data_IF_536604472485
#
_entry.id   IF_536604472485
#
_cell.length_a   1.000
_cell.length_b   1.000
_cell.length_c   1.000
_cell.angle_alpha   90.00
_cell.angle_beta   90.00
_cell.angle_gamma   90.00
#
_symmetry.space_group_name_H-M   'P 1'
#
loop_
_entity.id
_entity.type
_entity.pdbx_description
1 polymer ?
#
# COMPACT_ATOMS: atom_id res chain seq x y z
N UNK A 1 -13.27 7.58 9.65
CA UNK A 1 -12.17 7.19 9.76
C UNK A 1 -10.99 8.00 9.50
N UNK A 2 -10.08 7.98 9.58
CA UNK A 2 -8.42 9.03 9.70
C UNK A 2 -8.33 8.61 8.11
N UNK A 3 -7.35 10.05 8.16
CA UNK A 3 -6.48 9.81 6.40
C UNK A 3 -5.19 8.19 6.56
N UNK A 4 -5.09 8.22 7.72
CA UNK A 4 -4.48 7.21 8.27
C UNK A 4 -4.77 5.51 8.10
N UNK A 5 -6.26 5.57 8.19
CA UNK A 5 -6.83 4.05 8.33
C UNK A 5 -7.40 4.13 6.75
N UNK A 6 -7.42 5.24 5.83
CA UNK A 6 -8.08 5.08 4.57
C UNK A 6 -6.64 4.86 3.98
N UNK A 7 -5.67 5.34 4.36
CA UNK A 7 -4.41 5.10 3.70
C UNK A 7 -3.73 3.51 3.45
N UNK A 8 -3.88 2.92 5.18
CA UNK A 8 -3.51 1.28 5.33
C UNK A 8 -4.46 0.75 4.74
N UNK A 9 -6.11 1.02 4.86
CA UNK A 9 -7.03 0.27 3.63
C UNK A 9 -6.63 0.34 2.29
N UNK A 10 -6.23 1.23 1.53
CA UNK A 10 -5.96 1.31 -0.11
C UNK A 10 -4.84 0.67 -0.20
N UNK A 11 -3.90 0.24 0.78
CA UNK A 11 -2.91 -0.20 0.52
C UNK A 11 -2.91 -1.70 0.94
N UNK A 12 -3.56 -2.39 1.53
CA UNK A 12 -4.01 -3.69 1.87
C UNK A 12 -5.16 -4.00 0.56
N UNK A 13 -6.01 -2.94 0.08
CA UNK A 13 -6.69 -3.95 -1.41
C UNK A 13 -5.81 -3.74 -2.41
N UNK A 14 -5.12 -3.01 -1.96
CA UNK A 14 -4.06 -2.93 -3.92
C UNK A 14 -2.93 -4.34 -3.49
N UNK A 15 -2.27 -4.51 -2.41
CA UNK A 15 -1.56 -5.69 -2.26
C UNK A 15 -2.68 -6.97 -1.66
N UNK A 16 -3.85 -6.76 -1.80
CA UNK A 16 -4.56 -8.19 -1.98
C UNK A 16 -4.58 -8.39 -3.69
N UNK A 17 -5.43 -7.41 -4.48
CA UNK A 17 -5.72 -7.18 -5.80
C UNK A 17 -4.48 -7.81 -6.54
N UNK A 18 -3.42 -7.41 -5.65
CA UNK A 18 -1.90 -8.17 -7.46
C UNK A 18 -1.27 -9.38 -6.10
N UNK A 19 -1.77 -10.08 -5.12
CA UNK A 19 -1.17 -11.13 -4.51
C UNK A 19 -0.03 -10.55 -4.06
N UNK A 20 -0.19 -9.67 -3.76
CA UNK A 20 1.46 -9.24 -2.77
C UNK A 20 2.19 -8.65 -3.52
N UNK A 21 2.05 -8.60 -5.05
CA UNK A 21 3.13 -7.94 -5.98
C UNK A 21 3.37 -6.16 -5.68
N UNK A 22 4.00 -5.99 -4.94
CA UNK A 22 4.39 -4.56 -4.30
C UNK A 22 5.04 -3.23 -5.63
N UNK A 23 5.52 -4.06 -6.97
CA UNK A 23 5.68 -3.45 -7.94
C UNK A 23 4.45 -3.13 -8.67
N UNK A 24 3.78 -3.45 -8.74
CA UNK A 24 1.83 -3.48 -9.21
C UNK A 24 1.09 -2.71 -8.23
N UNK A 25 1.40 -3.20 -7.29
CA UNK A 25 0.39 -2.18 -5.97
C UNK A 25 0.73 -0.81 -6.39
N UNK A 26 2.01 -0.58 -6.54
CA UNK A 26 2.94 0.76 -6.03
C UNK A 26 1.96 1.44 -7.03
N UNK A 27 2.39 0.77 -8.33
CA UNK A 27 2.04 1.60 -9.34
C UNK A 27 0.42 1.92 -9.02
N UNK A 28 -0.06 1.19 -9.03
CA UNK A 28 -1.78 1.74 -8.84
C UNK A 28 -2.15 2.50 -7.50
N UNK A 29 -1.49 2.88 -6.85
CA UNK A 29 -1.51 3.71 -6.04
C UNK A 29 -0.96 4.88 -6.42
N UNK A 30 0.17 5.17 -7.27
CA UNK A 30 0.54 6.38 -8.09
C UNK A 30 1.89 6.60 -7.23
N UNK A 31 2.61 5.72 -6.60
CA UNK A 31 3.34 5.41 -5.42
C UNK A 31 5.15 4.73 -6.09
N UNK A 32 5.98 5.26 -5.63
CA UNK A 32 7.29 4.53 -5.55
C UNK A 32 6.89 2.71 -5.34
N UNK A 33 7.78 2.26 -5.29
CA UNK A 33 8.09 1.11 -4.93
C UNK A 33 8.76 1.12 -3.17
N UNK A 34 10.12 1.69 -2.62
CA UNK A 34 10.44 2.67 -2.09
C UNK A 34 9.19 3.24 -0.76
N UNK A 35 8.20 4.15 -1.44
CA UNK A 35 7.25 4.81 -1.00
C UNK A 35 6.37 3.86 -0.11
N UNK A 36 5.84 2.67 -0.95
CA UNK A 36 5.20 2.34 -0.18
C UNK A 36 5.32 1.17 0.77
N UNK A 37 6.73 0.61 0.39
CA UNK A 37 7.52 -0.37 1.38
C UNK A 37 7.67 0.70 2.95
N UNK A 38 7.86 1.17 2.89
CA UNK A 38 7.60 2.83 3.94
C UNK A 38 6.31 2.63 4.36
N UNK A 39 5.59 2.80 4.21
CA UNK A 39 3.80 2.59 4.35
C UNK A 39 3.50 1.38 4.56
N UNK A 40 4.31 0.69 4.65
CA UNK A 40 3.76 -1.02 4.67
C UNK A 40 4.64 -1.51 6.09
N UNK A 41 5.59 -0.85 6.33
CA UNK A 41 6.32 -0.81 7.36
C UNK A 41 5.46 -0.11 8.82
N UNK A 42 5.32 1.14 8.07
CA UNK A 42 4.34 2.63 9.40
C UNK A 42 3.00 1.62 9.39
N UNK A 43 2.62 0.96 8.80
CA UNK A 43 1.40 0.16 8.97
C UNK A 43 1.07 -0.76 9.97
N UNK A 44 2.28 -2.24 9.69
CA UNK A 44 2.23 -3.09 9.99
C UNK A 44 1.84 -4.55 8.94
N UNK A 45 1.87 -4.13 7.51
CA UNK A 45 1.17 -4.29 6.63
C UNK A 45 2.35 -5.40 5.90
#
# INVERSE_FOLDING_TARGET
>A
MSLDQVEALLIKRAMTRFDGNVSKAAKTLGLSRSALYRRLQRYGI
#
